data_IF_970859930436
#
_entry.id   IF_970859930436
#
_cell.length_a   1.000
_cell.length_b   1.000
_cell.length_c   1.000
_cell.angle_alpha   90.00
_cell.angle_beta   90.00
_cell.angle_gamma   90.00
#
_symmetry.space_group_name_H-M   'P 1'
#
loop_
_entity.id
_entity.type
_entity.pdbx_description
1 polymer ?
#
# COMPACT_ATOMS: atom_id res chain seq x y z
N UNK A 1 -86.89 46.27 -3.70
CA UNK A 1 -87.47 45.51 -3.59
C UNK A 1 -87.50 44.28 -4.93
N UNK A 2 -87.86 43.56 -5.05
CA UNK A 2 -88.02 42.35 -3.77
C UNK A 2 -86.23 41.80 -4.00
N UNK A 3 -85.89 40.54 -3.63
CA UNK A 3 -86.44 39.40 -2.99
C UNK A 3 -85.21 38.41 -2.54
N UNK A 4 -85.41 37.28 -2.32
CA UNK A 4 -84.64 35.81 -2.07
C UNK A 4 -85.59 34.57 -2.62
N UNK A 5 -84.93 33.50 -2.85
CA UNK A 5 -84.48 32.30 -2.64
C UNK A 5 -83.60 31.55 -2.57
N UNK A 6 -84.01 30.69 -0.95
CA UNK A 6 -83.48 29.71 -0.28
C UNK A 6 -83.23 27.90 -1.32
N UNK A 7 -82.11 27.99 -1.02
CA UNK A 7 -81.97 25.85 -1.68
C UNK A 7 -81.08 25.73 -0.33
N UNK A 8 -81.21 24.16 -0.18
CA UNK A 8 -80.36 23.54 0.80
C UNK A 8 -80.21 22.41 0.51
N UNK A 9 -78.59 21.58 0.40
CA UNK A 9 -78.38 20.41 1.35
C UNK A 9 -76.77 20.06 1.48
N UNK A 10 -76.71 19.78 2.53
CA UNK A 10 -75.82 19.17 3.08
C UNK A 10 -74.54 18.13 2.14
N UNK A 11 -73.05 18.32 2.57
CA UNK A 11 -71.99 17.76 1.79
C UNK A 11 -70.94 18.34 2.81
N UNK A 12 -70.39 16.50 3.82
CA UNK A 12 -69.70 17.04 5.16
C UNK A 12 -68.19 16.89 4.51
N UNK A 13 -66.97 17.64 4.76
CA UNK A 13 -66.01 16.87 5.65
C UNK A 13 -64.84 17.43 5.04
N UNK A 14 -64.01 18.83 5.51
CA UNK A 14 -62.76 18.41 6.10
C UNK A 14 -61.80 19.74 6.59
N UNK A 15 -61.75 20.00 8.22
CA UNK A 15 -60.96 21.29 8.38
C UNK A 15 -59.47 21.64 7.65
N UNK A 16 -59.30 22.52 7.63
CA UNK A 16 -57.60 22.73 7.34
C UNK A 16 -57.10 23.50 8.73
N UNK A 17 -55.75 22.81 9.12
CA UNK A 17 -55.01 22.76 10.07
C UNK A 17 -53.26 23.12 9.51
N UNK A 18 -52.28 24.20 9.60
CA UNK A 18 -51.23 24.25 8.93
C UNK A 18 -50.26 23.82 10.35
N UNK A 19 -49.32 23.10 10.27
CA UNK A 19 -48.13 22.65 11.08
C UNK A 19 -47.43 22.99 10.25
N UNK A 20 -46.13 23.69 9.88
CA UNK A 20 -45.10 23.58 9.09
C UNK A 20 -43.83 23.51 10.30
N UNK A 21 -43.69 21.85 10.64
CA UNK A 21 -42.06 21.81 11.24
C UNK A 21 -41.06 22.46 10.81
N UNK A 22 -40.53 23.04 10.78
CA UNK A 22 -38.84 23.53 10.23
C UNK A 22 -37.97 22.26 10.51
N UNK A 23 -38.32 21.49 9.94
CA UNK A 23 -36.97 20.36 9.83
C UNK A 23 -37.07 19.28 8.64
N UNK A 24 -35.91 19.58 7.88
CA UNK A 24 -35.20 18.39 7.09
C UNK A 24 -34.32 19.03 6.11
N UNK A 25 -33.30 19.52 6.43
CA UNK A 25 -32.05 19.87 5.39
C UNK A 25 -30.63 18.64 4.99
N UNK A 26 -30.81 17.83 5.84
CA UNK A 26 -29.79 17.30 6.11
C UNK A 26 -29.73 16.07 5.61
N UNK A 27 -30.85 15.15 5.51
CA UNK A 27 -30.75 14.07 4.52
C UNK A 27 -30.48 13.86 2.79
N UNK A 28 -30.63 15.05 2.96
CA UNK A 28 -30.41 15.24 0.98
C UNK A 28 -28.96 15.55 0.77
N UNK A 29 -28.14 15.29 2.12
CA UNK A 29 -26.77 15.16 1.10
C UNK A 29 -26.08 14.17 1.22
N UNK A 30 -26.15 13.02 2.50
CA UNK A 30 -25.85 11.68 2.47
C UNK A 30 -25.99 11.10 1.34
N UNK A 31 -27.31 11.11 0.93
CA UNK A 31 -27.97 10.27 -0.06
C UNK A 31 -27.39 10.66 -1.47
N UNK A 32 -26.44 11.88 -1.61
CA UNK A 32 -25.97 12.65 -2.70
C UNK A 32 -25.00 12.05 -2.72
N UNK A 33 -24.19 11.90 -1.80
CA UNK A 33 -22.38 11.72 -1.36
C UNK A 33 -22.88 10.03 -1.64
N UNK A 34 -23.54 8.93 -0.89
CA UNK A 34 -23.46 7.55 -1.50
C UNK A 34 -24.00 7.71 -2.73
N UNK A 35 -24.81 8.29 -3.25
CA UNK A 35 -25.15 8.66 -4.90
C UNK A 35 -23.92 8.49 -5.89
N UNK A 36 -23.48 9.28 -5.19
CA UNK A 36 -22.20 10.21 -5.87
C UNK A 36 -20.61 9.02 -6.20
N UNK A 37 -20.68 8.10 -4.41
CA UNK A 37 -19.42 6.96 -4.41
C UNK A 37 -19.68 5.84 -5.14
N UNK A 38 -20.73 5.77 -5.28
CA UNK A 38 -22.06 4.20 -6.19
C UNK A 38 -21.25 4.88 -7.84
N UNK A 39 -21.66 6.01 -8.21
CA UNK A 39 -21.30 6.71 -9.63
C UNK A 39 -19.52 6.56 -9.82
N UNK A 40 -18.70 6.76 -8.99
CA UNK A 40 -17.35 6.22 -8.84
C UNK A 40 -16.96 4.67 -8.98
N UNK A 41 -17.47 4.21 -7.94
CA UNK A 41 -17.11 2.74 -7.76
C UNK A 41 -17.88 2.19 -9.41
N UNK A 42 -19.14 3.10 -9.86
CA UNK A 42 -19.13 2.10 -10.93
C UNK A 42 -18.63 2.57 -12.64
N UNK A 43 -18.15 3.71 -12.45
CA UNK A 43 -17.27 4.47 -13.37
C UNK A 43 -15.90 3.67 -12.92
N UNK A 44 -15.42 3.55 -12.30
CA UNK A 44 -14.84 2.43 -11.89
C UNK A 44 -14.29 1.29 -12.35
N UNK A 45 -15.38 0.49 -11.83
CA UNK A 45 -15.83 -0.69 -12.39
C UNK A 45 -16.05 -0.83 -13.88
N UNK A 46 -16.65 0.11 -14.69
CA UNK A 46 -16.76 0.42 -16.26
C UNK A 46 -15.37 -0.01 -16.76
N UNK A 47 -14.23 1.23 -15.96
CA UNK A 47 -12.71 1.31 -16.72
C UNK A 47 -11.99 0.04 -16.35
N UNK A 48 -12.04 -0.35 -14.88
CA UNK A 48 -11.47 -1.76 -15.27
C UNK A 48 -12.18 -2.80 -15.86
N UNK A 49 -13.59 -2.98 -16.35
CA UNK A 49 -13.77 -3.60 -17.33
C UNK A 49 -13.12 -2.96 -18.59
N UNK A 50 -13.27 -1.90 -19.04
CA UNK A 50 -12.85 -1.71 -20.08
C UNK A 50 -11.36 -2.00 -20.62
N UNK A 51 -10.81 -1.61 -19.50
CA UNK A 51 -9.61 -2.31 -19.22
C UNK A 51 -9.26 -3.76 -19.62
N UNK A 52 -10.06 -4.91 -19.14
CA UNK A 52 -10.38 -5.82 -19.27
C UNK A 52 -10.55 -6.19 -20.84
N UNK A 53 -11.82 -5.84 -21.10
CA UNK A 53 -11.81 -5.96 -22.20
C UNK A 53 -11.06 -5.68 -23.71
N UNK A 54 -10.47 -4.19 -23.25
CA UNK A 54 -9.26 -3.89 -24.25
C UNK A 54 -8.22 -4.80 -24.65
N UNK A 55 -7.79 -5.51 -23.44
CA UNK A 55 -7.01 -6.38 -23.36
C UNK A 55 -7.30 -7.70 -23.97
N UNK A 56 -8.37 -7.86 -24.01
CA UNK A 56 -9.12 -9.36 -24.59
C UNK A 56 -10.01 -9.12 -26.19
N UNK A 57 -9.89 -7.90 -26.36
CA UNK A 57 -10.49 -7.52 -27.55
C UNK A 57 -9.69 -6.07 -28.76
N UNK A 58 -8.99 -6.98 -29.02
CA UNK A 58 -8.17 -5.88 -30.35
C UNK A 58 -7.92 -4.31 -30.22
N UNK A 59 -7.91 -3.80 -29.21
CA UNK A 59 -7.68 -2.63 -29.14
C UNK A 59 -6.61 -1.73 -29.40
N UNK A 60 -6.00 -2.22 -30.80
CA UNK A 60 -4.94 -1.48 -30.83
C UNK A 60 -4.10 -0.14 -30.59
N UNK A 61 -5.06 0.87 -30.40
CA UNK A 61 -4.83 1.97 -30.08
C UNK A 61 -4.43 2.28 -28.29
N UNK A 62 -4.89 1.43 -27.83
CA UNK A 62 -5.06 1.31 -26.05
C UNK A 62 -3.62 0.56 -26.23
N UNK A 63 -3.06 -0.65 -26.87
CA UNK A 63 -2.02 -1.51 -26.91
C UNK A 63 -0.96 -0.82 -27.10
N UNK A 64 -0.98 0.18 -28.38
CA UNK A 64 0.09 1.21 -28.65
C UNK A 64 0.57 2.58 -27.68
N UNK A 65 -0.66 2.82 -27.03
CA UNK A 65 -0.43 3.45 -26.18
C UNK A 65 -0.30 3.33 -24.89
N UNK A 66 -0.53 2.02 -24.27
CA UNK A 66 0.30 1.11 -23.21
C UNK A 66 2.17 1.28 -23.63
N UNK A 67 1.95 0.90 -24.80
CA UNK A 67 3.49 0.24 -25.25
C UNK A 67 4.18 2.06 -25.30
N UNK A 68 3.68 2.98 -26.14
CA UNK A 68 4.29 4.72 -26.23
C UNK A 68 4.45 4.90 -24.41
N UNK A 69 3.75 4.53 -23.60
CA UNK A 69 3.92 5.11 -22.07
C UNK A 69 4.79 4.30 -21.56
N UNK A 70 5.06 2.65 -21.96
CA UNK A 70 6.18 1.81 -21.47
C UNK A 70 7.29 2.14 -22.28
N UNK A 71 7.41 2.46 -23.45
CA UNK A 71 8.74 2.93 -24.08
C UNK A 71 9.75 4.41 -23.76
N UNK A 72 8.48 5.54 -23.19
CA UNK A 72 8.89 6.69 -22.34
C UNK A 72 9.16 6.59 -21.00
N UNK A 73 8.43 5.68 -20.41
CA UNK A 73 8.65 4.93 -19.20
C UNK A 73 10.51 4.44 -19.07
N UNK A 74 10.66 3.49 -19.92
CA UNK A 74 11.95 3.28 -20.25
C UNK A 74 12.90 3.58 -20.41
N UNK A 75 12.93 4.83 -21.36
CA UNK A 75 13.68 6.02 -21.92
C UNK A 75 14.39 7.15 -20.82
N UNK A 76 13.55 7.14 -19.71
CA UNK A 76 13.84 7.91 -18.50
C UNK A 76 14.71 7.14 -17.42
N UNK A 77 14.02 5.88 -17.32
CA UNK A 77 15.03 4.82 -16.51
C UNK A 77 16.13 4.08 -17.26
N UNK A 78 16.57 4.30 -18.55
CA UNK A 78 17.30 3.88 -18.71
C UNK A 78 18.71 4.27 -18.31
N UNK A 79 19.60 5.36 -17.69
CA UNK A 79 20.73 5.89 -17.26
C UNK A 79 20.60 5.12 -16.05
N UNK A 80 19.70 5.04 -14.92
CA UNK A 80 19.76 4.44 -13.94
C UNK A 80 19.55 2.78 -13.76
N UNK A 81 18.36 2.10 -14.24
CA UNK A 81 17.95 0.70 -14.16
C UNK A 81 18.09 0.04 -15.77
N UNK A 82 18.96 0.54 -16.63
CA UNK A 82 19.26 -0.14 -17.66
C UNK A 82 17.80 -0.66 -18.32
N UNK A 83 18.37 -0.84 -19.61
CA UNK A 83 17.49 -1.03 -20.42
C UNK A 83 16.41 -1.78 -20.35
N UNK A 84 14.88 -1.54 -20.85
CA UNK A 84 13.87 -1.77 -20.63
C UNK A 84 13.58 -2.33 -19.29
N UNK A 85 13.67 -1.59 -18.33
CA UNK A 85 13.52 -1.91 -16.71
C UNK A 85 12.27 -2.51 -16.45
N UNK A 86 11.18 -1.14 -17.02
CA UNK A 86 10.28 -0.76 -16.39
C UNK A 86 9.29 -2.47 -17.25
N UNK A 87 9.43 -2.90 -18.23
CA UNK A 87 9.04 -3.48 -19.63
C UNK A 87 9.21 -4.93 -18.68
N UNK A 88 10.41 -4.91 -18.40
CA UNK A 88 11.05 -6.81 -17.73
C UNK A 88 10.12 -6.90 -16.39
N UNK A 89 9.96 -5.57 -15.50
CA UNK A 89 9.03 -5.90 -14.14
C UNK A 89 7.73 -6.42 -14.69
N UNK A 90 6.92 -5.95 -15.95
CA UNK A 90 5.69 -6.07 -16.02
C UNK A 90 5.67 -7.21 -16.86
N UNK A 91 6.87 -7.90 -17.20
CA UNK A 91 6.35 -9.34 -18.29
C UNK A 91 6.97 -10.22 -17.01
N UNK A 92 7.93 -10.05 -15.79
CA UNK A 92 8.25 -10.82 -14.75
C UNK A 92 7.21 -11.16 -14.09
N UNK A 93 5.93 -10.08 -14.00
CA UNK A 93 4.88 -11.00 -13.04
C UNK A 93 4.81 -11.27 -11.69
N UNK A 94 6.55 -10.35 -11.12
CA UNK A 94 6.61 -9.62 -10.02
C UNK A 94 5.75 -9.17 -8.57
N UNK A 95 5.31 -9.63 -8.11
CA UNK A 95 4.54 -9.16 -7.25
C UNK A 95 5.27 -7.38 -6.58
N UNK A 96 4.63 -6.32 -7.00
CA UNK A 96 5.12 -5.39 -6.34
C UNK A 96 4.31 -4.57 -5.86
N UNK A 97 3.66 -5.37 -4.39
CA UNK A 97 2.85 -4.72 -3.57
C UNK A 97 3.74 -4.77 -2.57
N UNK A 98 3.98 -3.42 -1.62
CA UNK A 98 4.51 -2.90 -0.44
C UNK A 98 5.18 -4.16 0.54
N UNK A 99 4.71 -5.09 0.74
CA UNK A 99 4.97 -6.06 1.37
C UNK A 99 5.79 -6.76 0.43
N UNK A 100 5.40 -7.47 -0.65
CA UNK A 100 6.25 -8.36 -1.38
C UNK A 100 7.68 -7.56 -2.07
N UNK A 101 7.56 -6.30 -2.25
CA UNK A 101 8.58 -5.51 -2.17
C UNK A 101 9.56 -5.26 -0.99
N UNK A 102 8.97 -5.25 0.35
CA UNK A 102 9.88 -5.25 1.87
C UNK A 102 10.25 -6.64 1.77
N UNK A 103 9.76 -7.64 1.90
CA UNK A 103 9.86 -8.94 2.05
C UNK A 103 11.16 -9.47 1.16
N UNK A 104 10.95 -8.65 -0.47
CA UNK A 104 12.43 -8.54 -0.98
C UNK A 104 14.04 -8.42 -0.85
N UNK A 105 13.64 -6.59 0.19
CA UNK A 105 14.75 -5.93 0.46
C UNK A 105 15.08 -6.34 1.99
N UNK A 106 13.94 -6.87 3.04
CA UNK A 106 14.91 -7.37 4.15
C UNK A 106 15.38 -8.47 3.89
N UNK A 107 15.02 -9.98 2.87
CA UNK A 107 15.77 -10.79 2.54
C UNK A 107 17.19 -10.24 2.04
N UNK A 108 17.24 -9.24 0.76
CA UNK A 108 18.23 -9.43 0.37
C UNK A 108 19.20 -9.07 0.91
N UNK A 109 19.00 -7.89 1.80
CA UNK A 109 19.60 -7.69 3.04
C UNK A 109 20.41 -8.35 3.68
N UNK A 110 19.49 -8.65 4.50
CA UNK A 110 19.68 -9.92 5.91
C UNK A 110 20.38 -10.81 5.28
N UNK A 111 20.56 -11.31 3.89
CA UNK A 111 21.24 -12.58 3.76
C UNK A 111 22.56 -12.13 4.18
N UNK A 112 23.12 -11.37 4.19
CA UNK A 112 24.50 -10.80 4.01
C UNK A 112 24.95 -11.26 5.69
N UNK A 113 24.34 -11.35 6.40
CA UNK A 113 24.44 -10.85 8.01
C UNK A 113 25.38 -12.19 8.45
N UNK A 114 25.27 -13.58 8.04
CA UNK A 114 26.56 -14.85 8.44
C UNK A 114 28.03 -14.16 7.78
N UNK A 115 27.97 -13.88 6.79
CA UNK A 115 29.08 -13.18 6.14
C UNK A 115 29.76 -12.29 6.57
N UNK A 116 29.18 -11.50 7.12
CA UNK A 116 29.34 -10.16 7.43
C UNK A 116 30.28 -10.60 9.21
N UNK A 117 29.51 -11.52 10.12
CA UNK A 117 30.16 -11.97 11.33
C UNK A 117 31.40 -12.70 11.01
N UNK A 118 30.77 -13.27 10.06
CA UNK A 118 32.55 -13.96 9.57
C UNK A 118 33.89 -13.52 9.48
N UNK A 119 33.42 -12.09 9.12
CA UNK A 119 34.56 -10.84 8.48
C UNK A 119 34.81 -9.92 9.97
N UNK A 120 33.91 -9.92 10.93
CA UNK A 120 34.30 -9.28 11.88
C UNK A 120 34.09 -10.54 13.64
N UNK A 121 35.34 -10.83 13.68
CA UNK A 121 35.42 -11.75 14.95
C UNK A 121 36.43 -11.31 16.06
N UNK A 122 35.31 -10.91 17.23
CA UNK A 122 35.70 -10.53 18.18
C UNK A 122 34.86 -10.14 18.95
N UNK A 123 33.48 -9.13 18.52
CA UNK A 123 32.72 -8.49 18.99
C UNK A 123 31.34 -9.55 19.47
N UNK A 124 30.63 -9.09 20.43
CA UNK A 124 30.00 -9.44 20.41
C UNK A 124 28.61 -9.33 19.99
N UNK A 125 27.61 -10.86 20.02
CA UNK A 125 26.77 -11.15 18.60
C UNK A 125 25.81 -10.11 18.36
N UNK A 126 25.17 -9.63 19.60
CA UNK A 126 24.46 -8.31 19.56
C UNK A 126 24.93 -7.07 18.80
N UNK A 127 25.95 -6.69 19.59
CA UNK A 127 27.45 -5.87 18.81
C UNK A 127 27.55 -5.90 17.02
N UNK A 128 27.70 -6.95 16.56
CA UNK A 128 28.06 -6.90 16.03
C UNK A 128 26.86 -7.68 14.93
N UNK A 129 25.43 -7.39 15.15
CA UNK A 129 24.26 -7.33 14.74
C UNK A 129 23.89 -5.69 14.42
N UNK A 130 23.83 -4.84 15.30
CA UNK A 130 23.56 -3.63 15.78
C UNK A 130 24.19 -2.99 14.53
N UNK A 131 25.84 -3.23 14.98
CA UNK A 131 26.59 -2.69 13.54
C UNK A 131 26.04 -3.39 12.27
N UNK A 132 26.19 -4.18 11.89
CA UNK A 132 25.69 -4.80 10.73
C UNK A 132 23.89 -3.95 10.61
N UNK A 133 23.14 -4.04 10.88
CA UNK A 133 21.80 -3.40 11.15
C UNK A 133 21.88 -1.49 10.64
N UNK A 134 23.00 -1.14 11.58
CA UNK A 134 23.30 0.15 11.31
C UNK A 134 23.66 0.42 10.14
N UNK A 135 24.46 -0.29 9.02
CA UNK A 135 25.06 -0.41 8.03
C UNK A 135 23.90 -0.47 6.55
N UNK A 136 23.44 -1.85 7.11
CA UNK A 136 22.49 -1.89 5.95
C UNK A 136 21.16 -0.91 5.88
N UNK A 137 20.87 -0.53 7.15
CA UNK A 137 19.73 0.41 6.93
C UNK A 137 20.33 1.99 7.02
N UNK A 138 21.82 2.25 6.81
CA UNK A 138 21.69 3.30 5.90
C UNK A 138 22.36 2.82 4.46
N UNK A 139 22.47 2.72 3.48
CA UNK A 139 22.51 1.50 2.50
C UNK A 139 20.84 2.17 1.87
N UNK A 140 19.61 1.05 2.95
CA UNK A 140 18.32 1.20 2.83
C UNK A 140 17.82 2.39 2.29
N UNK A 141 18.09 3.29 3.11
CA UNK A 141 17.97 4.76 3.36
C UNK A 141 17.85 5.54 2.21
N UNK A 142 19.66 5.25 1.89
CA UNK A 142 19.85 6.07 0.49
C UNK A 142 19.02 5.37 -0.75
N UNK A 143 18.99 4.27 -0.68
CA UNK A 143 18.13 3.46 -2.35
C UNK A 143 16.36 4.01 -2.25
N UNK A 144 16.31 3.99 -0.81
CA UNK A 144 15.10 5.20 -1.08
C UNK A 144 14.67 6.23 -1.17
N UNK A 145 15.59 7.03 -0.41
CA UNK A 145 15.19 8.76 -1.01
C UNK A 145 16.31 9.11 -2.25
N UNK A 146 17.02 8.26 -3.58
CA UNK A 146 17.31 8.28 -4.57
C UNK A 146 16.10 7.86 -5.22
N UNK A 147 14.94 6.89 -5.04
CA UNK A 147 13.83 6.01 -5.26
C UNK A 147 12.63 7.24 -5.78
N UNK A 148 12.45 7.89 -4.30
CA UNK A 148 11.66 8.73 -4.27
C UNK A 148 11.67 9.96 -5.33
N UNK A 149 13.78 10.17 -5.55
CA UNK A 149 14.01 11.11 -5.67
C UNK A 149 13.46 11.43 -7.72
N UNK A 150 13.39 9.75 -8.41
CA UNK A 150 13.38 9.64 -9.43
C UNK A 150 11.71 9.87 -9.74
N UNK A 151 10.86 8.93 -8.69
CA UNK A 151 9.44 9.42 -9.32
C UNK A 151 8.55 10.90 -8.81
N UNK A 152 9.49 11.83 -8.00
CA UNK A 152 9.39 13.18 -7.93
C UNK A 152 9.72 13.22 -9.38
N UNK A 153 11.00 13.45 -9.62
CA UNK A 153 11.45 13.72 -11.31
C UNK A 153 10.85 13.24 -12.36
N UNK A 154 10.21 12.25 -12.13
CA UNK A 154 8.71 11.27 -13.08
C UNK A 154 7.66 12.05 -13.17
N UNK A 155 7.29 13.08 -12.09
CA UNK A 155 6.30 13.62 -11.70
C UNK A 155 4.98 12.57 -10.83
N UNK A 156 5.41 11.42 -10.91
CA UNK A 156 4.06 10.12 -10.62
C UNK A 156 4.56 10.04 -8.94
N UNK A 157 5.08 10.78 -8.03
CA UNK A 157 5.09 10.50 -6.70
C UNK A 157 4.03 11.45 -6.11
N UNK A 158 3.18 10.65 -5.82
CA UNK A 158 1.51 11.18 -5.32
C UNK A 158 0.37 10.17 -5.04
N UNK A 159 -0.27 10.37 -4.43
CA UNK A 159 -1.24 9.25 -3.83
C UNK A 159 -1.46 8.60 -3.56
N UNK A 160 -1.73 7.09 -4.75
CA UNK A 160 -1.12 6.09 -4.25
C UNK A 160 0.41 5.62 -4.31
N UNK A 161 1.24 6.04 -5.18
CA UNK A 161 2.74 6.26 -4.98
C UNK A 161 3.33 6.66 -3.78
N UNK A 162 3.11 7.33 -3.22
CA UNK A 162 3.60 7.83 -2.09
C UNK A 162 3.34 7.07 -1.12
N UNK A 163 1.63 6.17 -1.19
CA UNK A 163 1.37 5.63 0.17
C UNK A 163 2.07 4.44 0.27
N UNK A 164 2.18 3.58 -0.90
CA UNK A 164 2.94 2.25 -1.26
C UNK A 164 4.17 2.66 -0.88
N UNK A 165 5.03 3.75 -1.32
CA UNK A 165 6.22 3.44 -0.77
C UNK A 165 6.58 3.57 1.16
N UNK A 166 5.95 4.68 1.62
CA UNK A 166 5.53 4.95 2.79
C UNK A 166 5.45 3.99 3.59
N UNK A 167 4.53 3.03 2.95
CA UNK A 167 4.20 1.08 3.86
C UNK A 167 5.04 0.57 3.33
N UNK A 168 5.81 0.30 2.10
CA UNK A 168 7.10 -0.56 2.04
C UNK A 168 8.14 0.14 2.96
N UNK A 169 8.55 1.31 2.81
CA UNK A 169 9.79 1.50 3.67
C UNK A 169 9.31 1.32 5.09
N UNK A 170 8.18 1.23 5.68
CA UNK A 170 7.74 1.02 7.32
C UNK A 170 7.94 -0.20 7.44
N UNK A 171 7.17 -1.37 6.40
CA UNK A 171 7.65 -2.55 6.21
C UNK A 171 8.79 -3.20 6.36
N UNK A 172 10.14 -2.32 5.70
CA UNK A 172 11.38 -2.92 5.87
C UNK A 172 12.00 -2.62 7.17
N UNK A 173 11.68 -1.84 7.73
CA UNK A 173 11.72 -0.87 9.41
C UNK A 173 11.57 -2.63 10.15
N UNK A 174 10.31 -2.90 10.09
CA UNK A 174 9.84 -3.80 10.52
C UNK A 174 10.31 -5.00 10.87
N UNK A 175 10.16 -5.22 9.38
CA UNK A 175 10.93 -6.32 8.97
C UNK A 175 12.65 -6.67 9.67
N UNK A 176 13.24 -5.72 9.39
CA UNK A 176 14.58 -5.84 9.79
C UNK A 176 14.67 -5.73 11.60
N UNK A 177 13.52 -5.24 12.50
CA UNK A 177 13.95 -5.42 13.66
C UNK A 177 13.08 -6.60 13.91
N UNK A 178 12.42 -7.43 12.92
CA UNK A 178 12.04 -8.79 12.97
C UNK A 178 12.95 -9.79 12.80
N UNK A 179 14.21 -9.26 11.92
CA UNK A 179 15.37 -10.41 12.10
C UNK A 179 15.93 -9.58 13.22
N UNK A 180 16.26 -8.85 13.90
CA UNK A 180 17.22 -8.49 15.04
C UNK A 180 16.63 -8.93 16.29
N UNK A 181 15.49 -9.02 16.50
CA UNK A 181 15.21 -9.58 17.75
C UNK A 181 14.97 -11.59 17.58
N UNK A 182 14.91 -12.17 16.24
CA UNK A 182 15.18 -13.78 16.04
C UNK A 182 16.91 -13.60 16.08
N UNK A 183 17.52 -13.16 15.81
CA UNK A 183 18.98 -13.33 15.66
C UNK A 183 19.69 -13.80 16.99
N UNK A 184 18.68 -12.45 17.95
CA UNK A 184 19.12 -12.81 19.33
C UNK A 184 18.69 -13.56 19.97
N UNK A 185 17.10 -14.02 19.76
CA UNK A 185 16.61 -15.12 20.69
C UNK A 185 17.19 -16.67 20.01
N UNK A 186 17.97 -16.66 18.97
CA UNK A 186 18.56 -17.64 18.36
C UNK A 186 19.70 -18.16 19.55
N UNK A 187 20.78 -17.18 19.08
CA UNK A 187 21.72 -16.57 19.98
C UNK A 187 21.48 -17.07 21.66
N UNK A 188 20.99 -16.70 22.13
CA UNK A 188 20.61 -16.53 23.89
C UNK A 188 20.34 -18.73 24.10
N UNK A 189 19.59 -18.97 23.06
CA UNK A 189 19.19 -20.44 23.09
C UNK A 189 20.42 -21.64 22.77
N UNK A 190 21.74 -20.89 22.15
CA UNK A 190 23.03 -21.36 21.75
C UNK A 190 23.35 -21.47 23.00
N UNK A 191 23.73 -20.01 24.24
CA UNK A 191 24.46 -20.21 25.54
C UNK A 191 23.78 -20.73 26.15
N UNK A 192 22.33 -21.28 26.32
CA UNK A 192 21.76 -21.97 27.38
C UNK A 192 22.10 -23.63 26.80
N UNK A 193 22.46 -24.05 26.16
CA UNK A 193 22.68 -25.61 25.39
C UNK A 193 24.03 -26.01 26.06
N UNK A 194 24.90 -25.05 25.86
CA UNK A 194 26.24 -25.32 26.59
C UNK A 194 26.37 -25.32 27.59
N UNK A 195 25.46 -24.44 28.94
CA UNK A 195 25.93 -24.45 29.75
C UNK A 195 24.83 -25.46 30.62
N UNK A 196 24.26 -26.16 30.30
CA UNK A 196 23.57 -27.36 31.10
C UNK A 196 24.19 -28.80 30.66
N UNK A 197 25.29 -28.89 29.71
CA UNK A 197 26.29 -29.78 29.18
C UNK A 197 27.57 -30.36 29.92
N UNK A 198 27.72 -29.12 31.04
CA UNK A 198 28.94 -29.17 31.90
C UNK A 198 28.50 -29.48 33.12
N UNK A 199 27.33 -30.25 33.37
CA UNK A 199 26.49 -30.40 34.78
C UNK A 199 26.80 -32.30 34.71
N UNK A 200 27.68 -32.60 34.83
CA UNK A 200 27.99 -34.04 35.04
C UNK A 200 27.86 -34.08 36.81
N UNK A 201 27.25 -34.68 37.35
CA UNK A 201 27.76 -34.93 38.74
C UNK A 201 28.90 -35.65 39.59
N UNK A 202 29.11 -35.58 40.10
CA UNK A 202 30.27 -35.90 40.41
C UNK A 202 29.81 -37.13 41.76
N UNK A 203 30.17 -38.33 42.29
CA UNK A 203 29.74 -38.67 43.74
C UNK A 203 28.17 -39.37 43.72
N UNK A 204 28.47 -40.34 44.13
CA UNK A 204 29.04 -41.44 45.00
C UNK A 204 28.62 -42.95 44.69
#
# INVERSE_FOLDING_TARGET
MPINPTSFATGSGKPNSNSVRAESNADNRDVKDAKTESKKAYNAAILAAHEKVSLNSNNESLSLLYKTALEGINAELEPVMGKNAAKKIYESGVDTSPSATADRIVSFATNFYSRYKELNPGDSEEETLNNFLELIKGGIDKGFKDAVTILQGLQVYEGKVESDADETYKLIEQGLESFRERVLEEAKKQGDSDGEAERVPEGD
#
